data_IF_109223493187
#
_entry.id   IF_109223493187
#
_cell.length_a   1.000
_cell.length_b   1.000
_cell.length_c   1.000
_cell.angle_alpha   90.00
_cell.angle_beta   90.00
_cell.angle_gamma   90.00
#
_symmetry.space_group_name_H-M   'P 1'
#
loop_
_entity.id
_entity.type
_entity.pdbx_description
1 polymer ?
#
# COMPACT_ATOMS: atom_id res chain seq x y z
N UNK A 1 18.92 -2.67 19.48
CA UNK A 1 18.02 -2.50 18.54
C UNK A 1 16.69 -3.80 18.44
N UNK A 2 16.93 -4.52 19.34
CA UNK A 2 15.85 -5.53 19.37
C UNK A 2 14.40 -5.14 20.11
N UNK A 3 14.89 -4.39 21.10
CA UNK A 3 13.88 -3.82 21.73
C UNK A 3 12.31 -2.81 20.78
N UNK A 4 12.87 -1.81 20.04
CA UNK A 4 12.10 -1.45 18.97
C UNK A 4 11.90 -1.76 17.81
N UNK A 5 12.50 -2.81 17.27
CA UNK A 5 11.77 -3.88 16.25
C UNK A 5 11.05 -4.28 16.59
N UNK A 6 11.05 -5.44 17.66
CA UNK A 6 9.67 -6.12 18.26
C UNK A 6 8.88 -5.22 18.78
N UNK A 7 8.86 -3.85 19.33
CA UNK A 7 7.81 -2.95 20.01
C UNK A 7 7.04 -2.83 18.18
N UNK A 8 7.79 -2.30 17.33
CA UNK A 8 7.45 -2.12 15.76
C UNK A 8 6.55 -3.10 15.25
N UNK A 9 7.17 -4.20 15.56
CA UNK A 9 6.44 -5.33 14.67
C UNK A 9 5.08 -5.34 15.35
N UNK A 10 5.36 -5.46 16.68
CA UNK A 10 3.29 -5.61 17.52
C UNK A 10 2.73 -4.80 16.87
N UNK A 11 3.39 -2.90 16.72
CA UNK A 11 2.06 -1.89 16.16
C UNK A 11 1.70 -2.53 14.94
N UNK A 12 2.65 -2.44 14.39
CA UNK A 12 2.26 -3.22 12.72
C UNK A 12 1.60 -4.04 12.36
N UNK A 13 1.37 -5.76 13.15
CA UNK A 13 0.96 -6.23 13.64
C UNK A 13 -0.80 -6.59 13.80
N UNK A 14 -0.75 -5.15 14.92
CA UNK A 14 -2.22 -4.72 15.14
C UNK A 14 -2.60 -3.60 14.28
N UNK A 15 -2.12 -3.35 13.19
CA UNK A 15 -2.59 -2.60 12.57
C UNK A 15 -2.77 -3.58 10.97
N UNK A 16 -2.03 -4.62 11.39
CA UNK A 16 -2.77 -5.66 10.14
C UNK A 16 -3.80 -5.69 10.19
N UNK A 17 -4.39 -6.42 11.50
CA UNK A 17 -5.52 -7.42 11.82
C UNK A 17 -6.55 -6.11 12.31
N UNK A 18 -6.41 -5.13 12.61
CA UNK A 18 -6.76 -3.85 12.08
C UNK A 18 -7.75 -3.16 10.82
N UNK A 19 -6.98 -3.89 9.86
CA UNK A 19 -7.03 -3.35 8.72
C UNK A 19 -8.17 -5.06 7.92
N UNK A 20 -7.40 -6.22 8.17
CA UNK A 20 -8.43 -7.37 7.75
C UNK A 20 -9.57 -7.69 8.18
N UNK A 21 -9.68 -7.21 10.26
CA UNK A 21 -10.94 -7.48 10.32
C UNK A 21 -12.71 -6.52 9.58
N UNK A 22 -12.56 -5.79 9.34
CA UNK A 22 -13.18 -4.97 8.48
C UNK A 22 -13.58 -5.82 7.42
N UNK A 23 -12.66 -5.90 6.57
CA UNK A 23 -12.65 -6.57 5.23
C UNK A 23 -13.45 -8.20 5.41
N UNK A 24 -12.94 -8.99 6.25
CA UNK A 24 -13.15 -9.70 6.92
C UNK A 24 -14.93 -10.02 7.35
N UNK A 25 -15.31 -8.80 8.24
CA UNK A 25 -16.77 -8.96 8.41
C UNK A 25 -17.64 -8.37 7.38
N UNK A 26 -17.24 -7.75 7.05
CA UNK A 26 -17.77 -7.03 5.39
C UNK A 26 -18.20 -8.26 4.60
N UNK A 27 -17.06 -8.67 4.43
CA UNK A 27 -17.00 -9.93 3.43
C UNK A 27 -17.70 -11.12 4.16
N UNK A 28 -17.67 -11.88 5.46
CA UNK A 28 -18.46 -12.88 5.89
C UNK A 28 -19.32 -12.73 6.17
N UNK A 29 -19.60 -11.54 7.07
CA UNK A 29 -21.38 -11.29 7.66
C UNK A 29 -22.20 -10.63 7.05
N UNK A 30 -21.57 -9.50 5.96
CA UNK A 30 -22.05 -8.82 5.56
C UNK A 30 -22.59 -9.54 3.90
N UNK A 31 -21.54 -10.04 3.74
CA UNK A 31 -21.90 -10.51 2.40
C UNK A 31 -21.99 -10.11 1.53
N UNK A 32 -20.92 -8.64 1.31
CA UNK A 32 -20.60 -8.07 0.08
C UNK A 32 -19.37 -8.06 -0.30
N UNK A 33 -19.96 -9.12 -1.89
CA UNK A 33 -19.05 -9.50 -2.53
C UNK A 33 -18.35 -8.40 -3.63
N UNK A 34 -18.98 -7.44 -3.51
CA UNK A 34 -18.16 -6.12 -4.01
C UNK A 34 -16.66 -5.95 -3.37
N UNK A 35 -16.45 -6.73 -2.47
CA UNK A 35 -14.98 -6.14 -1.54
C UNK A 35 -14.18 -6.84 -2.23
N UNK A 36 -14.32 -8.48 -3.05
CA UNK A 36 -13.50 -9.17 -3.60
C UNK A 36 -13.76 -9.36 -4.87
N UNK A 37 -14.53 -8.59 -5.50
CA UNK A 37 -14.90 -8.41 -7.28
C UNK A 37 -15.66 -7.00 -7.54
N UNK A 38 -15.31 -6.63 -8.81
CA UNK A 38 -16.04 -5.05 -9.10
C UNK A 38 -15.15 -3.97 -8.45
N UNK A 39 -15.66 -2.77 -8.62
CA UNK A 39 -14.72 -1.26 -8.75
C UNK A 39 -14.84 -0.92 -7.23
N UNK A 40 -15.41 -1.43 -6.46
CA UNK A 40 -14.93 -1.47 -5.09
C UNK A 40 -14.05 -2.25 -4.53
N UNK A 41 -12.90 -3.45 -5.11
CA UNK A 41 -12.47 -4.09 -5.01
C UNK A 41 -11.31 -3.98 -4.74
N UNK A 42 -10.06 -4.28 -4.32
CA UNK A 42 -8.30 -4.15 -4.07
C UNK A 42 -8.30 -5.63 -4.88
N UNK A 43 -8.72 -6.36 -4.99
CA UNK A 43 -8.37 -7.56 -5.38
C UNK A 43 -8.01 -7.50 -6.75
N UNK A 44 -7.02 -7.90 -7.53
CA UNK A 44 -6.73 -8.29 -8.95
C UNK A 44 -7.61 -8.75 -9.56
N UNK A 45 -8.26 -8.40 -10.79
CA UNK A 45 -9.10 -8.87 -11.99
C UNK A 45 -8.31 -8.36 -13.02
N UNK A 46 -8.79 -9.54 -13.80
CA UNK A 46 -8.85 -9.18 -15.64
C UNK A 46 -8.40 -8.21 -16.25
N UNK A 47 -9.33 -7.23 -15.45
CA UNK A 47 -9.67 -5.74 -16.36
C UNK A 47 -8.46 -4.84 -15.59
N UNK A 48 -7.31 -5.41 -14.86
CA UNK A 48 -6.27 -4.94 -14.15
C UNK A 48 -5.37 -4.97 -15.32
N UNK A 49 -5.12 -6.17 -16.10
CA UNK A 49 -4.29 -6.77 -16.58
C UNK A 49 -4.55 -5.46 -18.74
N UNK A 50 -6.17 -5.65 -18.74
CA UNK A 50 -6.40 -4.65 -19.80
C UNK A 50 -5.84 -3.30 -19.51
N UNK A 51 -6.27 -2.59 -18.51
CA UNK A 51 -5.49 -1.74 -17.83
C UNK A 51 -4.13 -1.64 -17.96
N UNK A 52 -3.68 -2.45 -17.36
CA UNK A 52 -2.00 -2.64 -17.67
C UNK A 52 -1.69 -1.81 -18.88
N UNK A 53 -1.99 -3.13 -19.76
CA UNK A 53 -1.82 -2.75 -21.68
C UNK A 53 -1.67 -1.53 -22.21
N UNK A 54 -3.59 -1.42 -21.81
CA UNK A 54 -3.53 0.16 -22.22
C UNK A 54 -2.81 1.29 -21.84
N UNK A 55 -2.05 1.02 -20.75
CA UNK A 55 -1.68 1.88 -20.23
C UNK A 55 -0.04 1.60 -20.81
N UNK A 56 0.31 0.76 -20.87
CA UNK A 56 1.73 0.46 -22.11
C UNK A 56 1.73 1.26 -23.48
N UNK A 57 0.40 0.92 -23.82
CA UNK A 57 0.20 1.93 -25.37
C UNK A 57 0.15 2.54 -25.24
N UNK A 58 -0.52 3.44 -24.64
CA UNK A 58 -0.63 4.64 -24.43
C UNK A 58 0.73 6.01 -24.19
N UNK A 59 2.01 4.79 -23.42
CA UNK A 59 3.21 5.12 -23.16
C UNK A 59 3.99 5.60 -24.50
N UNK A 60 3.78 4.41 -25.06
CA UNK A 60 4.22 3.97 -26.48
C UNK A 60 3.80 5.04 -27.69
N UNK A 61 2.42 5.70 -26.89
CA UNK A 61 1.72 6.84 -28.44
C UNK A 61 1.22 5.94 -28.88
N UNK A 62 0.42 4.62 -29.11
CA UNK A 62 -0.13 3.40 -29.63
C UNK A 62 -2.08 3.50 -29.33
N UNK A 63 -1.84 4.31 -28.24
CA UNK A 63 -3.76 4.35 -27.53
C UNK A 63 -3.74 5.61 -27.11
N UNK A 64 -5.30 5.85 -26.41
CA UNK A 64 -5.67 6.86 -25.63
C UNK A 64 -5.46 5.98 -24.16
N UNK A 65 -5.24 7.13 -22.96
CA UNK A 65 -4.94 6.56 -21.79
C UNK A 65 -6.12 5.99 -21.30
N UNK A 66 -5.29 4.93 -20.67
CA UNK A 66 -6.82 4.45 -20.11
C UNK A 66 -7.79 4.79 -19.12
N UNK A 67 -9.49 4.35 -19.39
CA UNK A 67 -10.36 5.47 -18.23
C UNK A 67 -10.09 4.32 -17.16
N UNK A 68 -9.05 4.47 -15.81
CA UNK A 68 -9.14 3.97 -14.72
C UNK A 68 -10.52 4.03 -14.26
N UNK A 69 -10.81 3.10 -13.04
CA UNK A 69 -11.55 2.91 -12.02
C UNK A 69 -11.00 3.15 -10.48
N UNK A 70 -12.16 3.34 -9.78
CA UNK A 70 -11.89 3.83 -8.71
C UNK A 70 -10.47 3.51 -7.77
N UNK A 71 -10.01 2.16 -8.15
CA UNK A 71 -8.59 1.98 -7.84
C UNK A 71 -7.98 1.30 -9.32
N UNK A 72 -6.56 1.60 -9.68
CA UNK A 72 -5.99 1.54 -11.11
C UNK A 72 -5.28 0.14 -10.54
N UNK A 73 -4.79 -0.54 -11.46
CA UNK A 73 -3.97 -2.10 -11.71
C UNK A 73 -2.92 -1.52 -10.37
N UNK A 74 -1.89 -0.45 -10.75
CA UNK A 74 -0.82 -0.48 -9.89
C UNK A 74 -1.24 -0.15 -8.20
N UNK A 75 -2.46 0.44 -7.78
CA UNK A 75 -2.40 0.40 -6.70
C UNK A 75 -3.06 -0.66 -6.28
N UNK A 76 -3.28 -1.26 -6.71
CA UNK A 76 -3.99 -3.09 -6.53
C UNK A 76 -2.68 -3.67 -6.11
N UNK A 77 -1.82 -3.16 -6.79
CA UNK A 77 -0.58 -4.42 -6.92
C UNK A 77 0.29 -3.52 -5.63
N UNK A 78 0.38 -2.07 -5.71
CA UNK A 78 1.04 -1.97 -4.44
C UNK A 78 0.60 -2.42 -3.01
N UNK A 79 -1.00 -2.53 -3.08
CA UNK A 79 -1.56 -2.81 -2.05
C UNK A 79 -1.18 -4.43 -1.45
N UNK A 80 -1.44 -5.15 -2.22
CA UNK A 80 -0.84 -6.69 -2.16
C UNK A 80 0.05 -6.83 -2.08
N UNK A 81 1.35 -6.22 -2.83
CA UNK A 81 2.76 -6.46 -2.72
C UNK A 81 2.97 -6.51 -0.76
N UNK A 82 2.20 -4.92 -0.32
CA UNK A 82 2.85 -5.40 0.74
C UNK A 82 1.94 -6.15 1.69
N UNK A 83 0.99 -6.33 1.57
CA UNK A 83 -0.29 -7.64 1.91
C UNK A 83 0.46 -8.80 2.11
N UNK A 84 1.14 -9.44 0.88
CA UNK A 84 2.28 -10.62 1.26
C UNK A 84 3.16 -10.56 1.81
N UNK A 85 3.99 -9.03 1.61
CA UNK A 85 5.16 -8.77 2.17
C UNK A 85 5.07 -8.73 3.80
N UNK A 86 3.95 -8.19 4.70
CA UNK A 86 3.72 -8.15 5.82
C UNK A 86 3.21 -9.62 6.39
N UNK A 87 2.52 -10.74 5.51
CA UNK A 87 2.53 -12.17 6.25
C UNK A 87 3.67 -13.06 5.85
N UNK A 88 4.54 -12.42 5.16
CA UNK A 88 5.83 -13.58 4.89
C UNK A 88 6.96 -13.10 6.30
N UNK A 89 7.13 -11.43 6.11
CA UNK A 89 8.08 -10.88 7.30
C UNK A 89 7.42 -10.99 9.21
N UNK A 90 5.77 -11.13 8.92
CA UNK A 90 5.20 -11.33 10.54
C UNK A 90 5.38 -12.27 10.29
N UNK A 91 5.17 -13.66 9.86
CA UNK A 91 5.12 -14.97 10.24
C UNK A 91 6.78 -15.29 10.70
N UNK A 92 7.45 -15.11 9.26
CA UNK A 92 9.12 -15.50 10.17
C UNK A 92 9.73 -14.76 11.26
N UNK A 93 9.25 -13.63 11.28
CA UNK A 93 9.68 -12.65 12.66
C UNK A 93 9.41 -13.45 13.79
N UNK A 94 7.77 -13.89 14.18
CA UNK A 94 7.17 -14.26 14.98
C UNK A 94 7.85 -15.63 15.42
N UNK A 95 8.43 -16.20 14.15
CA UNK A 95 9.31 -17.97 14.17
C UNK A 95 10.68 -17.70 15.26
N UNK A 96 11.42 -16.51 14.51
CA UNK A 96 12.46 -16.31 15.37
C UNK A 96 11.96 -15.52 16.93
N UNK A 97 10.99 -14.87 16.90
CA UNK A 97 11.02 -14.02 18.25
C UNK A 97 10.52 -15.05 19.21
N UNK A 98 9.81 -16.32 18.96
CA UNK A 98 9.55 -17.38 19.52
C UNK A 98 9.96 -19.02 19.56
N UNK A 99 11.12 -19.41 19.42
CA UNK A 99 11.78 -20.37 18.64
C UNK A 99 11.69 -21.61 19.74
N UNK A 100 11.76 -21.41 21.08
CA UNK A 100 11.46 -22.65 21.78
C UNK A 100 9.73 -23.04 21.91
N UNK A 101 8.37 -22.19 21.26
CA UNK A 101 7.65 -22.66 20.67
C UNK A 101 7.15 -23.67 19.50
N UNK A 102 7.78 -22.72 18.42
CA UNK A 102 7.70 -23.15 17.22
C UNK A 102 8.65 -24.41 17.11
N UNK A 103 10.07 -24.53 17.37
CA UNK A 103 10.86 -25.54 17.66
C UNK A 103 9.82 -27.29 18.20
N UNK A 104 8.92 -27.11 18.81
CA UNK A 104 8.37 -27.82 19.07
C UNK A 104 7.58 -28.93 18.16
N UNK A 105 7.15 -27.99 16.80
CA UNK A 105 6.82 -28.10 16.36
C UNK A 105 7.00 -28.51 14.76
N UNK A 106 8.43 -27.86 14.27
CA UNK A 106 9.31 -27.33 12.94
C UNK A 106 10.71 -28.09 13.45
N UNK A 107 11.06 -28.81 11.80
CA UNK A 107 12.21 -29.08 12.37
C UNK A 107 13.54 -27.86 12.29
N UNK A 108 14.56 -27.85 13.01
CA UNK A 108 15.31 -26.98 13.20
C UNK A 108 15.98 -26.03 12.29
N UNK A 109 16.13 -26.74 10.69
CA UNK A 109 16.35 -26.17 9.59
C UNK A 109 15.58 -24.88 9.18
N UNK A 110 14.25 -24.84 9.65
CA UNK A 110 13.18 -23.95 9.26
C UNK A 110 14.06 -22.60 9.69
N UNK A 111 14.25 -22.47 11.17
CA UNK A 111 14.65 -21.21 11.67
C UNK A 111 16.41 -20.77 10.63
N UNK A 112 16.96 -21.29 9.92
CA UNK A 112 17.73 -20.70 9.11
C UNK A 112 17.00 -20.20 8.17
N UNK A 113 16.35 -20.61 7.07
CA UNK A 113 15.40 -20.45 5.99
C UNK A 113 14.37 -19.24 6.54
N UNK A 114 13.85 -19.07 8.10
CA UNK A 114 13.23 -17.64 8.13
C UNK A 114 14.20 -17.08 8.01
N UNK A 115 15.60 -16.99 9.37
CA UNK A 115 16.13 -16.01 8.97
C UNK A 115 16.65 -15.25 7.26
N UNK A 116 16.47 -15.79 6.63
CA UNK A 116 17.04 -15.78 5.36
C UNK A 116 16.00 -14.96 4.81
N UNK A 117 14.67 -15.55 4.73
CA UNK A 117 13.76 -15.31 4.39
C UNK A 117 13.12 -13.50 5.10
N UNK A 118 13.78 -13.60 6.30
CA UNK A 118 13.10 -12.66 7.59
C UNK A 118 14.04 -11.41 6.80
N UNK A 119 14.93 -11.36 6.33
CA UNK A 119 16.24 -10.53 6.18
C UNK A 119 16.22 -10.12 4.71
N UNK A 120 15.86 -11.00 3.67
CA UNK A 120 15.78 -10.55 2.38
C UNK A 120 14.49 -9.75 2.00
N UNK A 121 12.97 -10.41 2.57
CA UNK A 121 11.88 -9.62 2.89
C UNK A 121 11.98 -8.18 3.52
N UNK A 122 12.49 -7.79 4.42
CA UNK A 122 13.39 -6.49 4.74
C UNK A 122 13.63 -5.43 3.65
N UNK A 123 14.53 -6.20 2.85
CA UNK A 123 15.36 -5.53 2.09
C UNK A 123 14.59 -5.27 0.45
N UNK A 124 13.67 -6.27 0.25
CA UNK A 124 12.64 -6.41 -0.94
C UNK A 124 11.43 -5.33 -0.37
N UNK A 125 11.01 -5.15 0.76
CA UNK A 125 9.88 -4.27 1.11
C UNK A 125 10.46 -2.09 1.62
N UNK A 126 11.42 -2.71 1.87
CA UNK A 126 11.98 -1.05 1.64
C UNK A 126 12.26 -0.56 0.60
N UNK A 127 12.86 -1.39 -0.55
CA UNK A 127 13.01 -1.39 -2.03
C UNK A 127 11.77 -1.20 -2.62
N UNK A 128 10.44 -1.66 -2.53
CA UNK A 128 9.31 -1.56 -2.97
C UNK A 128 8.77 -0.61 -2.47
N UNK A 129 8.91 -0.18 -1.45
CA UNK A 129 8.51 1.09 -0.89
C UNK A 129 8.97 2.18 -1.30
N UNK A 130 10.81 2.16 -1.53
CA UNK A 130 10.77 3.99 -1.97
C UNK A 130 10.79 3.97 -3.59
N UNK A 131 10.86 2.56 -4.21
CA UNK A 131 10.92 2.64 -5.57
C UNK A 131 9.45 2.81 -6.19
N UNK A 132 8.71 2.17 -5.51
CA UNK A 132 7.52 2.13 -6.57
C UNK A 132 6.31 3.12 -5.56
N UNK A 133 5.94 2.40 -4.44
CA UNK A 133 5.19 3.23 -3.32
C UNK A 133 4.81 4.97 -3.16
N UNK A 134 6.31 5.23 -3.28
CA UNK A 134 7.46 6.51 -2.85
C UNK A 134 7.23 7.33 -4.36
N UNK A 135 7.10 6.81 -5.80
CA UNK A 135 6.88 7.10 -6.90
C UNK A 135 5.41 7.14 -6.96
N UNK A 136 4.61 6.71 -6.40
CA UNK A 136 3.20 6.86 -7.32
C UNK A 136 2.68 7.90 -5.99
N UNK A 137 3.14 7.72 -4.56
CA UNK A 137 2.57 8.98 -3.81
C UNK A 137 2.85 10.32 -4.14
N UNK A 138 3.69 10.26 -3.86
CA UNK A 138 4.93 11.37 -3.70
C UNK A 138 5.69 11.93 -5.02
N UNK A 139 5.77 11.46 -5.67
CA UNK A 139 6.40 11.88 -7.45
C UNK A 139 5.75 12.01 -8.32
N UNK A 140 4.77 11.26 -8.57
CA UNK A 140 4.09 11.36 -9.18
C UNK A 140 3.44 13.15 -9.75
N UNK A 141 3.13 13.58 -10.94
CA UNK A 141 2.96 14.97 -11.37
C UNK A 141 1.91 15.42 -10.16
N UNK A 142 0.89 14.65 -10.87
CA UNK A 142 -0.72 14.93 -9.96
C UNK A 142 -0.82 14.92 -8.60
N UNK A 143 0.58 14.40 -7.99
CA UNK A 143 0.59 13.93 -6.47
C UNK A 143 1.50 15.01 -5.68
N UNK A 144 2.28 15.33 -6.51
CA UNK A 144 3.70 16.07 -5.98
C UNK A 144 3.41 17.12 -5.00
N UNK A 145 3.99 17.58 -3.92
CA UNK A 145 4.79 17.09 -2.97
C UNK A 145 4.54 15.58 -2.21
N UNK A 146 2.74 15.33 -2.00
CA UNK A 146 2.34 14.29 -1.48
C UNK A 146 0.85 14.15 -1.86
N UNK A 147 -0.19 13.11 -1.95
CA UNK A 147 -1.61 13.24 -2.09
C UNK A 147 -1.84 13.10 -0.63
N UNK A 148 -2.70 13.80 -0.30
CA UNK A 148 -3.50 14.02 0.96
C UNK A 148 -4.50 13.04 1.32
N UNK A 149 -5.13 12.65 0.82
CA UNK A 149 -6.24 11.59 0.55
C UNK A 149 -6.25 10.83 1.81
N UNK A 150 -4.93 10.25 1.80
CA UNK A 150 -4.97 9.33 3.11
C UNK A 150 -5.28 10.08 4.65
N UNK A 151 -4.86 11.28 4.63
CA UNK A 151 -5.65 11.53 5.78
C UNK A 151 -6.70 13.02 5.94
N UNK A 152 -7.17 13.17 4.43
CA UNK A 152 -8.36 13.93 4.61
C UNK A 152 -9.48 13.15 3.81
N UNK A 153 -9.38 11.59 3.47
CA UNK A 153 -10.59 10.93 2.70
C UNK A 153 -11.17 11.78 1.46
N UNK A 154 -10.75 12.70 1.08
CA UNK A 154 -11.51 13.95 0.14
C UNK A 154 -10.73 13.60 -0.99
N UNK A 155 -11.18 14.14 -2.87
CA UNK A 155 -10.43 14.72 -3.58
C UNK A 155 -11.62 15.84 -4.09
N UNK A 156 -11.28 16.44 -4.77
CA UNK A 156 -12.31 17.58 -5.70
C UNK A 156 -12.16 16.60 -6.65
N UNK A 157 -13.80 16.99 -7.56
CA UNK A 157 -14.32 16.57 -8.41
C UNK A 157 -13.70 16.74 -9.84
N UNK A 158 -12.88 17.77 -9.96
CA UNK A 158 -12.63 17.85 -11.26
C UNK A 158 -10.78 17.08 -10.90
N UNK A 159 -10.24 16.22 -10.17
CA UNK A 159 -9.59 14.93 -9.64
C UNK A 159 -9.70 13.81 -10.21
N UNK A 160 -11.15 13.71 -9.35
CA UNK A 160 -11.92 12.65 -9.40
C UNK A 160 -12.19 12.18 -11.10
N UNK A 161 -12.83 13.43 -11.50
CA UNK A 161 -12.97 13.38 -13.23
C UNK A 161 -11.70 12.60 -14.33
N UNK A 162 -10.20 13.79 -13.60
CA UNK A 162 -9.28 13.74 -14.16
C UNK A 162 -8.58 12.19 -14.16
N UNK A 163 -8.35 12.20 -12.99
CA UNK A 163 -7.36 10.78 -12.47
C UNK A 163 -8.65 9.58 -11.83
N UNK A 164 -9.67 9.38 -11.87
CA UNK A 164 -10.54 8.38 -11.98
C UNK A 164 -11.81 8.78 -13.10
N UNK A 165 -11.73 8.96 -14.42
CA UNK A 165 -12.74 9.02 -15.05
C UNK A 165 -14.00 7.53 -15.26
N UNK A 166 -13.43 6.29 -15.20
CA UNK A 166 -14.80 5.44 -14.94
C UNK A 166 -15.31 5.53 -14.34
N UNK A 167 -14.63 6.03 -12.45
CA UNK A 167 -15.81 5.90 -11.62
C UNK A 167 -16.15 6.85 -11.62
N UNK A 168 -15.68 7.99 -12.37
CA UNK A 168 -16.72 9.30 -11.99
C UNK A 168 -17.65 9.04 -13.05
N UNK A 169 -17.76 8.85 -14.16
CA UNK A 169 -18.66 8.44 -15.60
C UNK A 169 -19.78 7.56 -14.49
N UNK A 170 -19.25 6.18 -13.55
CA UNK A 170 -20.27 5.20 -13.19
C UNK A 170 -21.24 6.45 -11.93
N UNK A 171 -20.59 6.89 -10.95
CA UNK A 171 -20.82 8.01 -10.32
C UNK A 171 -22.01 8.39 -10.91
N UNK A 172 -21.85 9.33 -12.00
CA UNK A 172 -22.34 10.44 -12.96
C UNK A 172 -24.01 9.72 -13.24
N UNK A 173 -23.46 8.09 -14.17
CA UNK A 173 -24.59 7.50 -14.73
C UNK A 173 -25.69 6.60 -13.50
N UNK A 174 -25.12 6.27 -12.36
CA UNK A 174 -26.18 6.14 -11.40
C UNK A 174 -26.64 7.32 -10.19
N UNK A 175 -26.56 8.54 -10.45
CA UNK A 175 -26.72 9.50 -9.99
C UNK A 175 -25.94 9.48 -9.01
N UNK A 176 -25.27 9.44 -8.45
CA UNK A 176 -24.59 9.15 -6.75
C UNK A 176 -23.55 9.92 -6.16
N UNK A 177 -23.45 11.31 -7.36
CA UNK A 177 -22.01 12.48 -7.19
C UNK A 177 -22.66 12.88 -6.01
N UNK A 178 -24.12 13.47 -6.20
CA UNK A 178 -24.77 14.06 -5.14
C UNK A 178 -24.62 13.14 -3.46
N UNK A 179 -24.67 12.15 -3.69
CA UNK A 179 -24.73 11.28 -2.18
C UNK A 179 -22.96 11.23 -1.91
N UNK A 180 -22.03 11.24 -2.69
CA UNK A 180 -21.13 11.12 -2.15
C UNK A 180 -20.14 12.47 -1.99
N UNK A 181 -20.69 13.63 -2.40
CA UNK A 181 -20.13 14.94 -2.01
C UNK A 181 -20.24 15.63 -0.89
N UNK A 182 -19.24 16.07 -0.59
CA UNK A 182 -18.83 16.54 0.96
C UNK A 182 -17.96 17.87 0.49
N UNK A 183 -18.50 18.24 1.60
CA UNK A 183 -17.29 19.42 2.51
C UNK A 183 -16.06 19.72 1.59
N UNK A 184 -15.50 20.82 1.30
CA UNK A 184 -14.03 20.59 1.32
C UNK A 184 -13.08 20.10 2.95
N UNK A 185 -11.94 19.79 3.18
CA UNK A 185 -11.14 19.82 3.92
C UNK A 185 -11.00 20.65 4.74
N UNK A 186 -11.22 20.81 6.26
CA UNK A 186 -11.08 22.01 6.84
C UNK A 186 -9.77 22.77 6.78
N UNK A 187 -9.26 23.55 6.98
CA UNK A 187 -7.72 24.42 6.75
C UNK A 187 -6.78 23.19 7.81
N UNK A 188 -7.41 23.46 9.13
CA UNK A 188 -6.35 22.58 10.34
C UNK A 188 -6.36 21.39 9.70
N UNK A 189 -7.23 20.60 9.00
CA UNK A 189 -6.90 19.32 8.69
C UNK A 189 -6.25 19.04 7.52
N UNK A 190 -6.01 20.18 6.31
CA UNK A 190 -5.29 20.02 5.42
C UNK A 190 -3.42 20.54 5.87
N UNK A 191 -3.51 21.49 6.61
CA UNK A 191 -2.24 21.94 7.48
C UNK A 191 -1.44 20.70 8.01
N UNK A 192 -2.31 19.68 8.92
CA UNK A 192 -2.44 18.58 10.01
C UNK A 192 -1.45 17.45 9.04
N UNK A 193 -2.56 17.35 7.97
CA UNK A 193 -1.91 16.52 6.68
C UNK A 193 -0.11 16.73 6.43
N UNK A 194 -0.22 17.67 5.92
CA UNK A 194 0.98 18.42 5.35
C UNK A 194 2.23 18.78 6.13
N UNK A 195 2.26 18.89 7.82
CA UNK A 195 2.67 18.28 8.54
C UNK A 195 3.10 16.87 8.57
N UNK A 196 2.40 16.24 9.30
CA UNK A 196 2.41 14.96 8.97
C UNK A 196 2.84 13.84 8.09
N UNK A 197 2.56 14.10 6.96
CA UNK A 197 3.07 13.80 5.73
C UNK A 197 4.42 13.66 5.59
N UNK A 198 4.64 15.05 5.54
CA UNK A 198 6.27 15.47 5.41
C UNK A 198 7.15 15.29 6.18
N UNK A 199 6.52 15.05 7.60
CA UNK A 199 7.56 14.37 8.31
C UNK A 199 7.71 13.12 8.01
N UNK A 200 6.93 12.34 7.91
CA UNK A 200 7.41 11.02 7.41
C UNK A 200 7.60 10.88 6.49
N UNK A 201 7.56 11.62 5.14
CA UNK A 201 8.74 11.38 4.44
C UNK A 201 9.94 11.42 4.74
N UNK A 202 10.36 13.24 5.23
CA UNK A 202 11.40 13.17 6.00
C UNK A 202 12.62 11.92 6.65
N UNK A 203 11.37 11.34 7.47
CA UNK A 203 11.78 9.92 8.65
C UNK A 203 12.21 9.15 7.67
N UNK A 204 11.12 8.93 6.53
CA UNK A 204 11.25 7.85 5.45
C UNK A 204 13.03 7.94 4.53
N UNK A 205 12.90 8.96 4.19
CA UNK A 205 13.92 9.22 3.26
C UNK A 205 15.43 9.32 3.97
N UNK A 206 15.45 9.62 5.47
CA UNK A 206 16.46 9.75 6.71
C UNK A 206 17.01 7.79 6.65
N UNK A 207 15.41 7.00 6.78
CA UNK A 207 15.93 5.87 6.80
C UNK A 207 16.19 5.51 6.48
N UNK A 208 15.79 5.31 4.75
CA UNK A 208 16.26 4.67 3.13
C UNK A 208 17.88 5.11 3.61
N UNK A 209 18.33 6.17 3.27
CA UNK A 209 19.65 6.49 3.12
C UNK A 209 20.40 6.07 4.25
N UNK A 210 20.12 5.74 5.62
CA UNK A 210 20.54 4.94 6.19
C UNK A 210 20.82 3.30 6.21
N UNK A 211 19.87 2.92 5.54
CA UNK A 211 19.86 1.28 4.79
C UNK A 211 21.00 1.35 3.69
N UNK A 212 20.50 2.10 2.53
CA UNK A 212 21.78 2.33 1.52
C UNK A 212 23.07 1.81 2.20
N UNK A 213 23.52 3.43 2.97
CA UNK A 213 24.32 3.28 3.54
C UNK A 213 25.48 2.13 4.28
N UNK A 214 24.26 1.33 5.34
CA UNK A 214 25.06 0.46 5.77
C UNK A 214 24.88 -0.97 4.44
N UNK A 215 23.99 -1.23 3.66
CA UNK A 215 24.57 -2.00 2.96
C UNK A 215 25.43 -1.59 2.06
N UNK A 216 25.79 -0.73 1.42
CA UNK A 216 27.13 -0.34 0.75
C UNK A 216 28.14 -0.56 1.70
N UNK A 217 28.53 0.23 3.06
CA UNK A 217 29.58 -0.20 3.90
C UNK A 217 29.97 -1.56 4.45
N UNK A 218 28.87 -2.11 4.98
CA UNK A 218 29.03 -3.37 5.60
C UNK A 218 28.66 -4.90 4.40
N UNK A 219 29.08 -4.36 3.08
CA UNK A 219 29.65 -5.83 2.23
C UNK A 219 31.07 -5.91 1.90
N UNK A 220 31.92 -4.97 2.81
CA UNK A 220 32.96 -4.68 2.31
C UNK A 220 34.24 -5.66 3.69
N UNK A 221 33.39 -6.79 4.45
CA UNK A 221 33.76 -7.35 5.43
C UNK A 221 34.07 -9.10 4.97
#
# INVERSE_FOLDING_TARGET
>A
MGFFHRTFAVLLTLCFFLHLGPILYRFLVRREAGILWGSDSLVPQPNDFKEFYGHLKWFLGLGSRPAFGRFTYWEKFDYWAVFWGMAIIGATGFMLWFPGFFSAFLPGWIFNVALVIHGEEALLAAGFIFAIHFFNSHIRPEKFPMDLVIFTGRVSEDELREERPAEYARLSRLGALTSVKTEPPPRWMKNLSWILGGVSIAIGLALFCLILFAVLTGGKE
#
